data_IF_810226896730
#
_entry.id   IF_810226896730
#
_cell.length_a   1.000
_cell.length_b   1.000
_cell.length_c   1.000
_cell.angle_alpha   90.00
_cell.angle_beta   90.00
_cell.angle_gamma   90.00
#
_symmetry.space_group_name_H-M   'P 1'
#
loop_
_entity.id
_entity.type
_entity.pdbx_description
1 polymer ?
#
# COMPACT_ATOMS: atom_id res chain seq x y z
N UNK A 1 5.07 23.25 17.92
CA UNK A 1 5.21 21.97 16.74
C UNK A 1 5.05 22.73 15.18
N UNK A 2 6.33 23.12 14.58
CA UNK A 2 6.24 24.20 13.18
C UNK A 2 4.91 23.21 12.46
N UNK A 3 4.23 24.03 11.56
CA UNK A 3 3.04 23.99 10.73
C UNK A 3 3.23 22.54 9.57
N UNK A 4 4.82 22.89 8.89
CA UNK A 4 5.41 22.17 8.25
C UNK A 4 5.66 20.82 8.31
N UNK A 5 5.36 20.13 9.54
CA UNK A 5 5.54 18.83 10.33
C UNK A 5 3.80 18.57 9.73
N UNK A 6 2.88 19.21 9.87
CA UNK A 6 1.76 18.41 9.76
C UNK A 6 1.35 18.70 8.39
N UNK A 7 1.76 18.61 7.47
CA UNK A 7 1.82 18.71 6.37
C UNK A 7 2.51 17.64 5.61
N UNK A 8 3.75 17.28 6.89
CA UNK A 8 4.59 16.24 6.24
C UNK A 8 3.63 14.85 6.30
N UNK A 9 3.16 14.85 7.85
CA UNK A 9 2.46 13.55 8.11
C UNK A 9 0.91 13.52 7.24
N UNK A 10 0.33 14.38 6.79
CA UNK A 10 -0.91 14.13 6.28
C UNK A 10 -0.77 13.86 4.75
N UNK A 11 0.46 14.37 4.12
CA UNK A 11 0.59 13.93 2.28
C UNK A 11 0.98 12.11 2.99
N UNK A 12 1.86 12.04 3.81
CA UNK A 12 2.56 10.67 4.21
C UNK A 12 0.98 9.99 4.33
N UNK A 13 -0.13 10.44 4.83
CA UNK A 13 -1.22 9.96 4.55
C UNK A 13 -1.71 9.40 3.85
N UNK A 14 -1.91 10.85 3.05
CA UNK A 14 -2.97 10.26 1.82
C UNK A 14 -2.32 9.40 0.77
N UNK A 15 -0.63 9.28 0.09
CA UNK A 15 -0.13 8.67 0.29
C UNK A 15 -0.45 7.28 -0.02
N UNK A 16 -0.29 6.61 1.24
CA UNK A 16 -0.12 5.32 1.83
C UNK A 16 -1.98 5.12 1.59
N UNK A 17 -2.36 6.16 2.05
CA UNK A 17 -4.01 6.00 2.03
C UNK A 17 -4.65 5.17 0.31
N UNK A 18 -3.97 6.46 -0.05
CA UNK A 18 -4.42 5.98 -1.96
C UNK A 18 -4.10 4.92 -2.50
N UNK A 19 -3.31 4.43 -1.73
CA UNK A 19 -2.01 3.24 -2.64
C UNK A 19 -2.96 2.04 -2.09
N UNK A 20 -3.24 1.90 -0.76
CA UNK A 20 -4.04 0.79 -0.07
C UNK A 20 -5.84 1.25 0.05
N UNK A 21 -6.12 2.19 -0.73
CA UNK A 21 -7.56 2.38 -0.99
C UNK A 21 -7.86 2.30 -2.35
N UNK A 22 -7.20 2.68 -3.53
CA UNK A 22 -7.67 2.82 -4.66
C UNK A 22 -6.96 1.39 -5.64
N UNK A 23 -8.02 0.71 -5.93
CA UNK A 23 -7.72 -0.75 -6.17
C UNK A 23 -6.99 -0.91 -7.58
N UNK A 24 -6.74 0.44 -8.45
CA UNK A 24 -6.56 0.78 -9.69
C UNK A 24 -5.23 1.63 -9.64
N UNK A 25 -4.15 2.02 -8.58
CA UNK A 25 -2.87 2.23 -8.96
C UNK A 25 -2.10 1.42 -7.83
N UNK A 26 -1.73 0.13 -8.05
CA UNK A 26 -0.91 -0.74 -7.44
C UNK A 26 0.73 -0.32 -7.84
N UNK A 27 0.60 0.99 -8.50
CA UNK A 27 1.70 1.59 -8.59
C UNK A 27 2.81 2.36 -8.10
N UNK A 28 2.08 3.03 -7.23
CA UNK A 28 2.23 4.18 -6.03
C UNK A 28 3.34 3.02 -5.23
N UNK A 29 4.76 3.85 -4.58
CA UNK A 29 5.44 3.07 -3.95
C UNK A 29 5.55 3.60 -2.40
N UNK A 30 4.68 2.86 -1.46
CA UNK A 30 4.34 3.63 -0.17
C UNK A 30 5.14 2.31 0.63
N UNK A 31 5.44 1.21 0.02
CA UNK A 31 6.21 0.35 0.76
C UNK A 31 7.73 1.14 1.09
N UNK A 32 8.23 2.04 -0.52
CA UNK A 32 9.57 2.25 -0.06
C UNK A 32 9.39 3.52 0.63
N UNK A 33 8.38 4.15 0.44
CA UNK A 33 7.86 5.28 0.95
C UNK A 33 7.96 5.27 2.72
N UNK A 34 7.32 3.91 3.53
CA UNK A 34 6.91 3.92 5.03
C UNK A 34 8.75 3.78 4.88
N UNK A 35 9.30 2.90 4.51
CA UNK A 35 10.98 2.59 4.82
C UNK A 35 11.33 3.95 4.18
N UNK A 36 11.75 4.68 3.82
CA UNK A 36 12.20 6.00 3.49
C UNK A 36 12.24 6.78 4.75
N UNK A 37 10.71 6.99 5.27
CA UNK A 37 10.24 7.53 6.34
C UNK A 37 10.91 6.84 7.31
N UNK A 38 10.70 5.65 7.83
CA UNK A 38 11.67 4.53 9.06
C UNK A 38 13.02 5.27 8.85
N UNK A 39 13.77 5.71 7.59
CA UNK A 39 15.16 6.07 7.98
C UNK A 39 15.33 7.36 8.30
N UNK A 40 14.20 8.56 7.56
CA UNK A 40 14.18 9.58 8.46
C UNK A 40 14.02 9.55 9.65
N UNK A 41 13.26 9.15 10.48
CA UNK A 41 13.04 9.03 11.28
C UNK A 41 14.44 8.86 12.11
N UNK A 42 15.18 7.67 12.00
CA UNK A 42 16.71 6.99 12.60
C UNK A 42 17.18 8.77 12.79
N UNK A 43 17.40 9.46 11.58
CA UNK A 43 17.94 10.76 11.91
C UNK A 43 17.76 11.80 12.36
N UNK A 44 16.75 11.54 13.56
CA UNK A 44 15.71 12.77 13.70
C UNK A 44 14.93 13.35 13.45
N UNK A 45 14.73 13.69 12.05
CA UNK A 45 14.03 14.22 11.41
C UNK A 45 12.42 14.04 11.87
N UNK A 46 11.92 13.20 11.59
CA UNK A 46 10.38 12.78 11.48
C UNK A 46 10.48 11.77 13.09
N UNK A 47 9.04 12.09 14.44
CA UNK A 47 9.00 11.14 14.95
C UNK A 47 8.62 9.68 15.05
N UNK A 48 9.06 8.44 15.19
CA UNK A 48 9.13 7.67 15.04
C UNK A 48 7.59 6.86 15.26
N UNK A 49 7.05 7.05 16.36
CA UNK A 49 5.96 6.77 16.70
C UNK A 49 4.28 7.84 16.49
N UNK A 50 4.69 9.04 16.07
CA UNK A 50 3.31 9.40 15.46
C UNK A 50 3.22 9.04 13.73
N UNK A 51 4.49 8.93 13.23
CA UNK A 51 4.20 8.77 12.06
C UNK A 51 3.79 7.08 11.74
N UNK A 52 4.06 6.10 12.65
CA UNK A 52 3.98 4.46 12.73
C UNK A 52 2.44 4.63 13.21
N UNK A 53 1.48 5.45 14.09
CA UNK A 53 0.15 5.46 14.28
C UNK A 53 -0.37 6.14 12.98
N UNK A 54 0.29 6.54 12.26
CA UNK A 54 -0.34 7.53 10.86
C UNK A 54 -0.25 6.45 9.91
N UNK A 55 0.73 5.98 9.41
CA UNK A 55 0.60 4.69 8.64
C UNK A 55 0.03 3.18 9.13
N UNK A 56 -0.18 2.95 10.18
CA UNK A 56 -1.24 2.31 10.53
C UNK A 56 -2.53 2.60 10.18
N UNK A 57 -2.95 4.00 10.12
CA UNK A 57 -4.26 4.19 10.49
C UNK A 57 -4.83 4.38 8.90
N UNK A 58 -3.91 5.13 8.35
CA UNK A 58 -3.90 4.76 6.41
C UNK A 58 -3.99 3.78 6.04
N UNK A 59 -3.38 2.45 6.12
CA UNK A 59 -3.35 1.53 5.51
C UNK A 59 -4.75 0.32 6.08
N UNK A 60 -5.22 1.18 7.50
CA UNK A 60 -6.04 0.31 7.85
C UNK A 60 -7.48 1.08 7.42
N UNK A 61 -7.57 2.36 6.90
CA UNK A 61 -8.27 3.21 6.61
C UNK A 61 -8.73 3.05 5.19
N UNK A 62 -7.70 2.63 3.84
CA UNK A 62 -7.31 2.59 2.73
C UNK A 62 -7.99 1.15 2.25
N UNK A 63 -7.54 -0.38 3.33
CA UNK A 63 -8.21 -1.12 2.97
C UNK A 63 -9.66 -1.47 2.94
N UNK A 64 -10.26 -0.38 4.29
CA UNK A 64 -11.43 -0.61 4.63
C UNK A 64 -12.11 -0.10 3.82
N UNK A 65 -11.56 1.53 2.90
CA UNK A 65 -12.40 1.89 1.92
C UNK A 65 -12.45 0.79 0.69
N UNK A 66 -11.13 -0.05 0.43
CA UNK A 66 -11.06 -0.85 -0.65
C UNK A 66 -12.15 -2.18 -0.40
N UNK A 67 -12.58 -2.29 0.53
CA UNK A 67 -13.24 -4.03 0.76
C UNK A 67 -15.16 -2.93 0.88
N UNK A 68 -15.17 -1.44 0.96
CA UNK A 68 -16.47 -1.16 1.13
C UNK A 68 -16.68 -1.35 -0.69
N UNK A 69 -15.52 -0.34 -0.96
CA UNK A 69 -15.98 -0.59 -2.79
C UNK A 69 -16.19 -1.68 -3.62
N UNK A 70 -15.35 -2.85 -3.12
CA UNK A 70 -15.41 -4.53 -3.56
C UNK A 70 -16.93 -5.44 -2.78
N UNK A 71 -17.47 -4.34 -1.90
CA UNK A 71 -19.15 -4.97 -0.96
C UNK A 71 -19.72 -4.40 -2.19
N UNK A 72 -20.27 -3.39 -2.26
CA UNK A 72 -21.03 -2.45 -3.15
C UNK A 72 -20.87 -2.71 -4.63
N UNK A 73 -19.73 -3.00 -5.32
CA UNK A 73 -20.00 -4.10 -6.50
C UNK A 73 -19.81 -5.23 -6.93
N UNK A 74 -20.05 -6.14 -5.39
CA UNK A 74 -20.20 -7.35 -5.46
C UNK A 74 -21.78 -7.84 -6.56
N UNK A 75 -22.94 -7.40 -6.71
CA UNK A 75 -23.89 -7.48 -7.82
C UNK A 75 -23.05 -7.60 -9.16
N UNK A 76 -22.19 -6.41 -9.29
CA UNK A 76 -21.94 -6.31 -11.00
C UNK A 76 -20.79 -7.17 -11.24
N UNK A 77 -20.06 -7.62 -10.08
CA UNK A 77 -19.10 -8.31 -10.14
C UNK A 77 -19.50 -9.67 -10.12
N UNK A 78 -20.83 -10.31 -9.61
CA UNK A 78 -21.12 -11.62 -9.98
C UNK A 78 -22.17 -11.78 -10.96
N UNK A 79 -22.79 -10.62 -11.74
CA UNK A 79 -23.10 -10.28 -12.72
C UNK A 79 -22.23 -10.40 -14.03
N UNK A 80 -21.06 -10.87 -14.09
CA UNK A 80 -19.97 -11.27 -14.62
C UNK A 80 -19.86 -9.95 -15.65
N UNK A 81 -20.45 -8.52 -15.29
CA UNK A 81 -20.28 -7.82 -16.32
C UNK A 81 -18.51 -7.45 -16.11
N UNK A 82 -17.81 -7.17 -17.50
CA UNK A 82 -16.40 -6.82 -17.46
C UNK A 82 -16.51 -5.31 -16.72
N UNK A 83 -15.61 -5.45 -15.63
CA UNK A 83 -15.22 -4.27 -14.98
C UNK A 83 -14.35 -3.80 -15.68
N UNK A 84 -14.30 -2.85 -16.69
CA UNK A 84 -13.23 -1.87 -17.08
C UNK A 84 -11.44 -1.41 -17.02
N UNK A 85 -12.00 -1.82 -15.55
CA UNK A 85 -10.62 -1.34 -14.52
C UNK A 85 -10.15 -2.67 -14.30
N UNK A 86 -10.71 -3.86 -13.92
CA UNK A 86 -10.32 -4.93 -13.30
C UNK A 86 -10.09 -6.41 -13.83
N UNK A 87 -9.03 -6.75 -14.19
CA UNK A 87 -8.82 -7.83 -15.08
C UNK A 87 -9.05 -9.55 -14.04
N UNK A 88 -9.73 -9.77 -14.64
CA UNK A 88 -10.41 -11.00 -14.09
C UNK A 88 -9.50 -11.84 -13.58
N UNK A 89 -8.69 -12.50 -14.08
CA UNK A 89 -7.30 -13.41 -14.10
C UNK A 89 -7.12 -12.42 -12.20
N UNK A 90 -6.52 -11.30 -11.93
CA UNK A 90 -6.61 -11.04 -10.64
C UNK A 90 -7.32 -11.84 -9.48
N UNK A 91 -8.61 -11.09 -10.36
CA UNK A 91 -9.91 -11.51 -8.98
C UNK A 91 -9.86 -12.94 -8.85
N UNK A 92 -9.61 -14.29 -9.54
CA UNK A 92 -9.84 -15.48 -9.76
C UNK A 92 -8.15 -15.42 -8.87
N UNK A 93 -7.18 -15.51 -9.20
CA UNK A 93 -5.96 -15.59 -8.39
C UNK A 93 -6.06 -15.58 -6.56
N UNK A 94 -6.67 -14.41 -6.62
CA UNK A 94 -6.84 -14.09 -5.02
C UNK A 94 -8.07 -14.78 -4.26
N UNK A 95 -8.99 -15.09 -5.01
CA UNK A 95 -10.36 -15.34 -4.66
C UNK A 95 -9.26 -17.13 -4.30
N UNK A 96 -8.85 -17.72 -5.24
CA UNK A 96 -7.98 -19.10 -5.28
C UNK A 96 -7.42 -19.33 -4.02
N UNK A 97 -6.79 -17.96 -3.47
CA UNK A 97 -5.83 -17.63 -2.63
C UNK A 97 -6.78 -17.61 -1.37
N UNK A 98 -7.63 -17.25 -1.44
CA UNK A 98 -9.17 -16.71 -0.19
C UNK A 98 -9.18 -18.12 0.16
N UNK A 99 -9.68 -18.66 -1.08
CA UNK A 99 -10.53 -20.59 -0.60
C UNK A 99 -9.37 -21.83 -0.18
N UNK A 100 -7.97 -21.10 -0.74
CA UNK A 100 -6.94 -21.71 -0.36
C UNK A 100 -6.33 -21.52 1.28
N UNK A 101 -6.62 -20.33 2.03
CA UNK A 101 -5.70 -19.93 3.45
C UNK A 101 -7.14 -19.79 4.77
N UNK A 102 -8.14 -19.11 3.83
CA UNK A 102 -9.33 -18.59 4.38
C UNK A 102 -9.16 -16.92 4.95
N UNK A 103 -9.71 -16.90 5.92
CA UNK A 103 -9.53 -15.36 6.68
C UNK A 103 -8.42 -14.68 7.10
N UNK A 104 -7.09 -16.05 6.95
CA UNK A 104 -5.99 -15.43 7.38
C UNK A 104 -5.32 -14.81 6.11
N UNK A 105 -5.94 -15.35 4.80
CA UNK A 105 -5.71 -14.85 3.22
C UNK A 105 -5.10 -13.06 3.63
N UNK A 106 -5.91 -12.27 3.85
CA UNK A 106 -6.21 -10.81 4.66
C UNK A 106 -4.43 -9.87 5.02
N UNK A 107 -3.71 -11.24 6.26
CA UNK A 107 -2.25 -10.57 6.27
C UNK A 107 -1.68 -11.46 5.29
N UNK A 108 -1.39 -12.28 4.86
CA UNK A 108 -0.43 -12.97 3.95
C UNK A 108 -0.86 -12.07 2.58
N UNK A 109 -1.82 -12.15 2.33
CA UNK A 109 -2.01 -11.19 0.96
C UNK A 109 -0.96 -10.36 0.88
N UNK A 110 -0.55 -8.95 2.03
CA UNK A 110 -0.09 -7.59 2.22
C UNK A 110 1.73 -7.95 1.66
N UNK A 111 1.55 -9.44 1.80
CA UNK A 111 3.07 -9.57 1.40
C UNK A 111 3.16 -9.94 0.23
N UNK A 112 2.33 -10.12 -0.86
CA UNK A 112 2.01 -10.38 -1.79
C UNK A 112 1.68 -9.10 -2.83
N UNK A 113 2.65 -8.51 -3.85
CA UNK A 113 2.31 -7.25 -4.04
C UNK A 113 0.96 -7.11 -4.79
N UNK A 114 0.95 -8.43 -5.95
CA UNK A 114 -0.61 -8.57 -6.62
C UNK A 114 -1.39 -9.05 -5.55
N UNK A 115 -1.59 -9.92 -4.89
CA UNK A 115 -3.29 -10.39 -4.05
C UNK A 115 -3.29 -9.00 -2.90
N UNK A 116 -2.28 -8.45 -2.61
CA UNK A 116 -2.39 -7.14 -1.27
C UNK A 116 -3.36 -6.29 -2.03
N UNK A 117 -3.50 -5.93 -3.10
CA UNK A 117 -4.19 -4.78 -3.96
C UNK A 117 -6.06 -5.49 -3.85
N UNK A 118 -5.83 -6.55 -4.10
CA UNK A 118 -7.13 -6.82 -4.51
C UNK A 118 -7.81 -7.91 -3.50
N UNK A 119 -7.05 -8.42 -2.21
CA UNK A 119 -7.57 -9.28 -1.25
C UNK A 119 -8.59 -8.30 -0.45
N UNK A 120 -8.55 -7.48 -0.27
CA UNK A 120 -9.50 -6.43 0.21
C UNK A 120 -10.69 -6.34 -0.30
N UNK A 121 -10.33 -6.13 -1.99
CA UNK A 121 -11.39 -6.02 -2.73
C UNK A 121 -12.50 -6.89 -3.15
N UNK A 122 -11.76 -8.09 -3.01
CA UNK A 122 -12.08 -9.91 -3.35
C UNK A 122 -12.66 -10.32 -1.73
N UNK A 123 -11.93 -9.89 -0.60
CA UNK A 123 -13.18 -10.12 0.65
C UNK A 123 -14.43 -9.17 0.35
N UNK A 124 -14.91 -8.40 0.18
CA UNK A 124 -15.66 -7.15 0.03
C UNK A 124 -16.91 -8.41 -0.74
N UNK A 125 -16.54 -8.87 -2.03
CA UNK A 125 -16.82 -9.25 -3.35
C UNK A 125 -17.74 -10.70 -2.13
N UNK A 126 -16.46 -11.03 -1.44
CA UNK A 126 -16.70 -12.75 -1.31
C UNK A 126 -17.54 -13.07 0.22
N UNK A 127 -18.24 -11.65 0.74
CA UNK A 127 -19.27 -11.93 1.74
C UNK A 127 -18.18 -11.83 3.10
N UNK A 128 -17.50 -11.72 3.07
CA UNK A 128 -16.77 -11.82 4.37
C UNK A 128 -16.75 -10.49 5.72
N UNK A 129 -17.64 -11.48 6.62
CA UNK A 129 -17.81 -10.51 7.77
C UNK A 129 -16.90 -9.29 7.83
N UNK A 130 -17.51 -7.87 7.89
CA UNK A 130 -16.68 -6.39 7.78
C UNK A 130 -16.04 -6.79 9.72
N UNK A 131 -16.19 -6.99 10.18
CA UNK A 131 -15.67 -7.46 11.79
C UNK A 131 -14.68 -8.21 11.52
N UNK A 132 -14.79 -8.94 10.82
CA UNK A 132 -13.29 -10.32 10.68
C UNK A 132 -12.44 -9.46 9.70
N UNK A 133 -12.94 -8.91 8.72
CA UNK A 133 -11.70 -8.10 7.95
C UNK A 133 -11.20 -7.29 8.04
N UNK A 134 -11.85 -6.52 9.60
CA UNK A 134 -11.25 -5.43 10.06
C UNK A 134 -10.23 -5.69 11.31
N UNK A 135 -10.36 -7.25 12.13
CA UNK A 135 -9.31 -7.60 12.69
C UNK A 135 -8.30 -7.83 11.51
N UNK A 136 -8.38 -8.93 10.80
CA UNK A 136 -6.95 -9.31 10.09
C UNK A 136 -6.42 -8.21 9.51
N UNK A 137 -7.30 -7.01 8.91
CA UNK A 137 -6.48 -5.86 7.94
C UNK A 137 -5.89 -5.55 9.15
N UNK A 138 -6.19 -5.03 10.36
CA UNK A 138 -5.70 -4.33 11.14
C UNK A 138 -4.22 -5.32 12.00
N UNK A 139 -4.31 -6.22 12.32
CA UNK A 139 -3.17 -7.30 12.55
C UNK A 139 -2.27 -7.37 11.43
N UNK A 140 -2.30 -7.56 10.27
CA UNK A 140 -1.46 -7.33 8.29
C UNK A 140 -1.21 -6.24 8.43
N UNK A 141 -2.04 -4.64 8.71
CA UNK A 141 -1.38 -3.73 8.56
C UNK A 141 -0.32 -3.23 9.48
N UNK A 142 -0.49 -3.49 10.57
CA UNK A 142 -0.14 -2.97 11.84
C UNK A 142 1.51 -4.14 11.76
N UNK A 143 1.63 -5.30 11.54
CA UNK A 143 2.48 -5.99 11.22
C UNK A 143 3.25 -5.41 9.67
N UNK A 144 2.99 -5.10 8.54
CA UNK A 144 3.78 -4.46 7.59
C UNK A 144 3.81 -3.28 7.79
N UNK A 145 3.24 -1.96 8.06
CA UNK A 145 3.86 -1.14 8.66
C UNK A 145 4.61 -1.24 9.44
N UNK A 146 4.73 -1.87 10.68
CA UNK A 146 6.07 -2.20 11.79
C UNK A 146 7.61 -2.67 10.81
N UNK A 147 7.09 -3.95 10.20
CA UNK A 147 8.28 -4.46 9.38
C UNK A 147 9.28 -3.45 8.66
N UNK A 148 8.30 -2.75 7.64
CA UNK A 148 8.52 -1.32 6.88
C UNK A 148 9.50 -0.35 7.45
N UNK A 149 8.89 -0.20 8.28
CA UNK A 149 9.26 1.30 8.85
C UNK A 149 10.53 0.91 10.10
N UNK A 150 10.06 -0.15 11.07
CA UNK A 150 11.34 -0.44 12.02
C UNK A 150 12.56 -0.21 11.06
N UNK A 151 12.57 -1.77 10.12
CA UNK A 151 13.64 -1.90 8.95
C UNK A 151 14.50 -0.42 8.65
N UNK A 152 13.44 0.22 8.11
CA UNK A 152 13.96 1.78 7.46
C UNK A 152 14.38 2.01 8.51
N UNK A 153 13.62 2.00 9.54
CA UNK A 153 14.59 2.63 11.07
C UNK A 153 16.14 2.41 11.42
N UNK A 154 15.95 1.25 11.31
CA UNK A 154 17.09 0.10 11.62
C UNK A 154 18.23 0.46 10.48
N UNK A 155 18.30 0.84 9.38
CA UNK A 155 18.45 0.91 8.35
C UNK A 155 19.71 2.10 8.33
N UNK A 156 18.57 3.06 8.47
CA UNK A 156 19.03 4.75 8.72
C UNK A 156 19.86 4.77 10.05
N UNK A 157 20.10 3.72 10.63
CA UNK A 157 21.21 4.35 11.79
C UNK A 157 22.85 3.80 11.85
N UNK A 158 22.31 2.76 10.82
CA UNK A 158 23.90 2.49 10.06
C UNK A 158 24.42 3.76 9.85
N UNK A 159 25.76 3.28 10.41
CA UNK A 159 26.80 4.78 10.27
C UNK A 159 26.76 5.17 8.80
N UNK A 160 27.11 4.33 7.95
CA UNK A 160 27.50 4.41 6.01
C UNK A 160 26.21 4.96 5.34
N UNK A 161 24.73 4.94 6.31
CA UNK A 161 23.42 5.36 5.85
C UNK A 161 23.53 7.03 6.45
N UNK A 162 23.73 7.06 7.37
CA UNK A 162 23.87 8.11 8.44
C UNK A 162 24.63 9.68 7.33
N UNK A 163 25.66 9.19 7.13
CA UNK A 163 26.56 10.07 5.81
C UNK A 163 26.03 10.16 4.98
N UNK A 164 25.71 9.33 4.58
CA UNK A 164 25.10 9.30 3.32
C UNK A 164 23.56 9.35 3.17
N UNK A 165 23.12 10.51 3.98
CA UNK A 165 21.14 9.97 3.91
C UNK A 165 20.43 10.73 3.17
N UNK A 166 21.18 12.00 2.71
CA UNK A 166 20.38 12.56 1.24
C UNK A 166 20.36 11.85 0.26
N UNK A 167 21.66 11.15 -0.21
CA UNK A 167 21.73 10.29 -1.48
C UNK A 167 21.03 8.76 -1.25
N UNK A 168 20.89 8.14 -0.10
CA UNK A 168 20.04 7.55 0.30
C UNK A 168 18.59 7.23 0.06
N UNK A 169 18.32 8.59 0.29
CA UNK A 169 16.83 9.10 0.13
C UNK A 169 16.47 9.01 -0.86
N UNK A 170 17.31 10.27 -1.55
CA UNK A 170 17.05 10.97 -2.89
C UNK A 170 17.34 9.58 -3.79
N UNK A 171 17.90 8.35 -3.36
CA UNK A 171 17.63 7.42 -4.43
C UNK A 171 16.85 6.23 -3.97
N UNK A 172 16.33 6.66 -2.98
CA UNK A 172 15.01 6.06 -3.09
C UNK A 172 13.58 6.42 -3.42
N UNK A 173 13.53 8.14 -3.66
CA UNK A 173 12.66 8.67 -4.28
C UNK A 173 12.93 8.40 -5.78
N UNK A 174 14.29 8.09 -6.19
CA UNK A 174 14.41 7.77 -7.40
C UNK A 174 14.34 6.76 -8.01
N UNK A 175 14.78 5.36 -7.44
CA UNK A 175 13.91 4.23 -7.66
C UNK A 175 12.12 4.13 -7.48
N UNK A 176 11.71 4.13 -6.96
CA UNK A 176 10.23 4.77 -6.36
C UNK A 176 9.66 4.79 -8.04
N UNK A 177 10.30 6.30 -8.39
CA UNK A 177 9.60 6.91 -9.40
C UNK A 177 9.95 6.19 -10.21
N UNK A 178 11.28 5.93 -10.66
CA UNK A 178 11.37 4.97 -12.43
C UNK A 178 10.19 4.17 -12.88
N UNK A 179 9.53 3.40 -12.34
CA UNK A 179 8.95 2.49 -12.74
C UNK A 179 7.49 3.48 -13.53
N UNK A 180 7.18 4.29 -12.42
CA UNK A 180 6.16 5.72 -12.90
C UNK A 180 6.88 6.14 -14.31
N UNK A 181 7.93 6.36 -14.10
CA UNK A 181 8.06 7.19 -15.23
C UNK A 181 8.48 6.39 -16.84
N UNK A 182 8.92 5.44 -16.76
CA UNK A 182 8.89 4.23 -17.53
C UNK A 182 7.69 3.65 -17.99
N UNK A 183 6.47 3.95 -17.36
CA UNK A 183 5.08 3.67 -17.21
C UNK A 183 4.45 4.80 -18.27
N UNK A 184 4.72 5.62 -17.76
CA UNK A 184 4.43 6.90 -18.89
C UNK A 184 5.00 7.03 -19.65
N UNK A 185 6.44 6.88 -20.23
CA UNK A 185 7.00 6.76 -21.11
C UNK A 185 6.46 5.77 -22.68
N UNK A 186 6.03 4.41 -21.49
CA UNK A 186 5.98 3.65 -22.48
C UNK A 186 4.46 3.71 -23.10
N UNK A 187 3.59 4.32 -22.29
CA UNK A 187 2.29 4.49 -22.72
C UNK A 187 2.08 5.47 -23.61
N UNK A 188 3.20 6.73 -23.74
CA UNK A 188 3.08 8.01 -24.31
C UNK A 188 3.69 7.66 -26.09
N UNK A 189 4.40 6.43 -26.08
CA UNK A 189 5.45 5.77 -27.08
C UNK A 189 3.87 4.86 -27.68
N UNK A 190 3.19 4.49 -26.99
CA UNK A 190 2.22 3.20 -27.40
C UNK A 190 0.83 3.78 -27.99
N UNK A 191 0.74 5.24 -27.03
CA UNK A 191 -0.34 5.71 -28.21
C UNK A 191 0.39 6.68 -29.50
N UNK A 192 1.57 6.89 -29.71
CA UNK A 192 1.54 7.37 -31.29
C UNK A 192 2.15 6.14 -31.96
N UNK A 193 1.59 5.16 -32.06
CA UNK A 193 1.71 3.94 -32.96
C UNK A 193 0.06 3.63 -33.34
N UNK A 194 -1.29 4.45 -33.01
CA UNK A 194 -2.41 4.06 -33.84
C UNK A 194 -2.71 5.02 -34.58
#
# INVERSE_FOLDING_TARGET
MNEYGIYIYLILFIIVFCETGLVIMPFLPGDSLIFATGALAAAGSIKLMPIYLIFCLAAILGDTVNYSIGHFLRDKVSARENIRFIKKEYLDRTTEFFDKHGSSTIILARFVPIIRTFAPFVAGVGTMPYRKFLSYNAIGGILWVSIALFAGFFFGNIPIVKNNFSIVVLGIVVVSLLPIVFTYIKNKMADKNI
#
